data_IF_416431727253
#
_entry.id   IF_416431727253
#
_cell.length_a   1.000
_cell.length_b   1.000
_cell.length_c   1.000
_cell.angle_alpha   90.00
_cell.angle_beta   90.00
_cell.angle_gamma   90.00
#
_symmetry.space_group_name_H-M   'P 1'
#
loop_
_entity.id
_entity.type
_entity.pdbx_description
1 polymer ?
#
# COMPACT_ATOMS: atom_id res chain seq x y z
N UNK A 1 32.44 -29.63 -9.91
CA UNK A 1 34.21 -29.20 -9.28
C UNK A 1 34.19 -30.83 -8.60
N UNK A 2 35.67 -30.72 -8.83
CA UNK A 2 36.10 -31.78 -7.87
C UNK A 2 36.81 -31.66 -6.47
N UNK A 3 36.69 -32.62 -5.38
CA UNK A 3 37.39 -32.68 -4.27
C UNK A 3 39.29 -32.92 -4.44
N UNK A 4 39.32 -34.29 -5.13
CA UNK A 4 40.60 -34.76 -5.40
C UNK A 4 40.44 -35.12 -6.63
N UNK A 5 41.96 -34.71 -7.71
CA UNK A 5 41.49 -35.26 -9.15
C UNK A 5 42.12 -36.59 -8.57
N UNK A 6 41.45 -37.74 -9.44
CA UNK A 6 42.29 -38.74 -9.40
C UNK A 6 41.98 -39.69 -10.87
N UNK A 7 43.27 -39.27 -11.81
CA UNK A 7 43.20 -39.76 -13.57
C UNK A 7 41.91 -38.76 -13.82
N UNK A 8 41.26 -39.52 -14.53
CA UNK A 8 39.55 -39.09 -15.53
C UNK A 8 38.98 -38.56 -14.94
N UNK A 9 38.43 -39.55 -13.71
CA UNK A 9 36.89 -39.26 -13.03
C UNK A 9 37.24 -38.66 -11.49
N UNK A 10 36.22 -38.34 -10.69
CA UNK A 10 36.08 -37.48 -10.04
C UNK A 10 35.68 -38.21 -8.83
N UNK A 11 36.26 -38.91 -8.07
CA UNK A 11 35.88 -39.84 -7.00
C UNK A 11 34.31 -39.42 -6.00
N UNK A 12 35.42 -37.57 -5.42
CA UNK A 12 34.19 -37.11 -4.91
C UNK A 12 34.17 -35.56 -5.54
N UNK A 13 32.80 -35.42 -5.23
CA UNK A 13 32.58 -33.96 -5.33
C UNK A 13 32.30 -32.86 -4.68
N UNK A 14 32.60 -32.10 -4.42
CA UNK A 14 32.50 -30.53 -4.00
C UNK A 14 30.56 -30.52 -3.68
N UNK A 15 30.66 -30.38 -2.49
CA UNK A 15 29.01 -30.49 -1.81
C UNK A 15 28.18 -29.21 -3.19
N UNK A 16 26.91 -29.92 -3.25
CA UNK A 16 26.22 -29.23 -4.66
C UNK A 16 26.57 -29.44 -6.04
N UNK A 17 27.65 -30.11 -6.28
CA UNK A 17 27.56 -30.76 -7.61
C UNK A 17 27.74 -32.05 -7.64
N UNK A 18 27.01 -33.11 -8.32
CA UNK A 18 27.27 -34.56 -8.55
C UNK A 18 27.32 -34.92 -10.55
N UNK A 19 27.45 -35.86 -10.57
CA UNK A 19 27.77 -36.47 -11.90
C UNK A 19 29.11 -37.70 -11.38
N UNK A 20 29.49 -38.34 -12.89
CA UNK A 20 30.76 -38.79 -12.53
C UNK A 20 32.12 -38.11 -12.58
N UNK A 21 32.31 -36.59 -13.10
CA UNK A 21 32.91 -35.66 -13.39
C UNK A 21 32.63 -34.34 -12.64
N UNK A 22 31.43 -34.39 -11.28
CA UNK A 22 31.19 -33.70 -10.62
C UNK A 22 30.48 -32.05 -12.05
N UNK A 23 30.41 -33.10 -13.01
CA UNK A 23 29.73 -31.58 -14.20
C UNK A 23 28.52 -31.27 -13.61
N UNK A 24 27.46 -31.53 -13.01
CA UNK A 24 25.83 -30.99 -12.77
C UNK A 24 25.92 -30.52 -11.98
N UNK A 25 24.92 -29.30 -11.15
CA UNK A 25 24.91 -28.61 -10.28
C UNK A 25 23.62 -28.81 -9.74
N UNK A 26 23.95 -29.05 -8.10
CA UNK A 26 22.04 -29.32 -7.62
C UNK A 26 22.01 -27.72 -7.13
N UNK A 27 20.55 -27.44 -7.34
CA UNK A 27 19.96 -26.20 -7.38
C UNK A 27 18.41 -26.53 -6.42
N UNK A 28 18.99 -26.04 -5.27
CA UNK A 28 18.17 -26.21 -4.11
C UNK A 28 16.85 -25.48 -4.24
N UNK A 29 16.46 -24.44 -5.01
CA UNK A 29 15.39 -23.44 -4.58
C UNK A 29 15.72 -22.93 -6.30
N UNK A 30 15.39 -23.28 -7.32
CA UNK A 30 15.34 -22.93 -8.45
C UNK A 30 15.64 -23.89 -9.83
N UNK A 31 16.24 -23.69 -11.17
CA UNK A 31 16.34 -24.68 -11.92
C UNK A 31 17.77 -24.57 -12.57
N UNK A 32 18.32 -25.42 -12.64
CA UNK A 32 19.69 -25.48 -13.43
C UNK A 32 19.64 -24.43 -14.76
N UNK A 33 20.71 -24.19 -15.17
CA UNK A 33 20.37 -23.17 -16.68
C UNK A 33 21.12 -23.92 -17.45
N UNK A 34 20.67 -23.92 -18.87
CA UNK A 34 20.40 -24.73 -20.11
C UNK A 34 22.39 -24.61 -20.68
N UNK A 35 22.48 -23.19 -20.27
CA UNK A 35 23.81 -22.80 -21.12
C UNK A 35 25.06 -22.88 -19.74
N UNK A 36 24.91 -22.42 -19.01
CA UNK A 36 25.96 -22.80 -17.58
C UNK A 36 25.99 -23.20 -16.65
N UNK A 37 26.62 -23.98 -16.08
CA UNK A 37 26.55 -24.17 -14.64
C UNK A 37 26.39 -23.82 -13.44
N UNK A 38 25.62 -22.91 -13.76
CA UNK A 38 24.67 -22.18 -12.67
C UNK A 38 23.04 -21.81 -12.44
N UNK A 39 22.90 -22.35 -11.63
CA UNK A 39 20.92 -22.08 -11.13
C UNK A 39 20.79 -20.84 -11.54
N UNK A 40 19.32 -20.76 -12.06
CA UNK A 40 18.51 -19.73 -11.84
C UNK A 40 17.56 -20.06 -10.90
N UNK A 41 18.03 -19.03 -9.80
CA UNK A 41 16.95 -19.34 -8.62
C UNK A 41 15.49 -18.59 -8.31
N UNK A 42 14.48 -19.36 -7.80
CA UNK A 42 13.44 -18.66 -7.22
C UNK A 42 13.82 -17.52 -6.40
N UNK A 43 12.59 -16.38 -6.64
CA UNK A 43 13.04 -15.27 -5.88
C UNK A 43 11.64 -15.76 -4.48
N UNK A 44 12.24 -15.46 -3.35
CA UNK A 44 13.43 -14.69 -2.75
C UNK A 44 14.76 -15.26 -2.77
N UNK A 45 15.05 -16.55 -2.85
CA UNK A 45 16.43 -16.90 -2.87
C UNK A 45 17.40 -16.54 -3.73
N UNK A 46 18.73 -16.95 -3.02
CA UNK A 46 19.89 -16.43 -3.82
C UNK A 46 21.17 -17.52 -3.39
N UNK A 47 22.16 -17.22 -3.94
CA UNK A 47 23.36 -17.69 -3.63
C UNK A 47 23.34 -18.71 -4.95
N UNK A 48 24.84 -19.58 -5.24
CA UNK A 48 24.99 -20.36 -6.06
C UNK A 48 24.32 -21.17 -6.53
N UNK A 49 23.87 -21.90 -5.24
CA UNK A 49 22.75 -23.14 -5.32
C UNK A 49 21.77 -22.86 -5.10
N UNK A 50 21.09 -21.88 -4.70
CA UNK A 50 19.85 -20.87 -4.22
C UNK A 50 19.56 -21.56 -3.17
N UNK A 51 20.42 -21.79 -1.75
CA UNK A 51 20.38 -22.02 -0.70
C UNK A 51 20.38 -20.52 0.37
N UNK A 52 20.59 -19.60 0.00
CA UNK A 52 20.71 -18.55 0.46
C UNK A 52 19.15 -17.43 0.94
N UNK A 53 18.99 -17.47 1.80
CA UNK A 53 17.30 -16.31 2.18
C UNK A 53 18.23 -15.33 3.02
N UNK A 54 18.27 -14.20 2.24
CA UNK A 54 18.72 -12.97 2.75
C UNK A 54 17.08 -12.20 3.63
N UNK A 55 17.24 -11.45 4.11
CA UNK A 55 16.09 -10.54 4.60
C UNK A 55 16.00 -9.56 4.21
N UNK A 56 16.76 -8.80 3.39
CA UNK A 56 16.73 -7.71 2.46
C UNK A 56 15.81 -7.57 1.09
N UNK A 57 16.16 -9.81 0.85
CA UNK A 57 15.24 -9.92 -0.62
C UNK A 57 14.16 -10.58 -0.07
N UNK A 58 14.06 -11.08 0.52
CA UNK A 58 12.34 -11.34 1.65
C UNK A 58 11.77 -10.12 1.45
N UNK A 59 12.06 -8.94 2.17
CA UNK A 59 11.74 -8.16 2.47
C UNK A 59 10.92 -7.06 1.37
N UNK A 60 12.30 -6.85 0.24
CA UNK A 60 12.25 -6.33 -0.86
C UNK A 60 10.91 -7.31 -1.85
N UNK A 61 10.66 -8.75 -2.01
CA UNK A 61 9.99 -9.07 -2.35
C UNK A 61 8.49 -9.53 -2.17
N UNK A 62 8.63 -9.12 -0.27
CA UNK A 62 7.11 -8.88 -0.06
C UNK A 62 6.93 -7.99 -0.28
N UNK A 63 7.82 -6.54 0.34
CA UNK A 63 7.02 -4.76 -0.12
C UNK A 63 6.52 -4.68 -1.32
N UNK A 64 7.02 -5.18 -2.71
CA UNK A 64 7.10 -5.21 -3.99
C UNK A 64 5.54 -5.86 -4.03
N UNK A 65 5.42 -7.26 -3.77
CA UNK A 65 3.82 -7.96 -3.60
C UNK A 65 2.44 -6.98 -2.59
N UNK A 66 3.13 -6.71 -1.95
CA UNK A 66 2.31 -5.60 -0.72
C UNK A 66 1.76 -4.23 -1.81
N UNK A 67 2.73 -3.70 -2.24
CA UNK A 67 2.24 -2.56 -3.22
C UNK A 67 1.40 -3.10 -4.14
N UNK A 68 1.74 -4.09 -4.83
CA UNK A 68 0.66 -4.69 -5.59
C UNK A 68 -0.85 -4.90 -5.59
N UNK A 69 -0.58 -5.53 -3.86
CA UNK A 69 -2.36 -5.76 -3.38
C UNK A 69 -2.87 -4.85 -2.46
N UNK A 70 -2.30 -3.35 -2.51
CA UNK A 70 -2.79 -2.30 -2.30
C UNK A 70 -2.70 -1.91 -1.00
N UNK A 71 -2.78 -0.62 -0.48
CA UNK A 71 -2.88 -0.72 1.38
C UNK A 71 -4.01 -0.90 1.52
N UNK A 72 -4.17 -2.42 2.14
CA UNK A 72 -5.58 -2.80 2.71
C UNK A 72 -5.86 -1.56 3.78
N UNK A 73 -4.90 -1.16 4.14
CA UNK A 73 -5.71 0.32 5.23
C UNK A 73 -6.06 1.11 4.84
N UNK A 74 -6.08 1.61 3.68
CA UNK A 74 -7.10 2.82 2.79
C UNK A 74 -8.31 2.25 2.57
N UNK A 75 -8.21 0.59 2.00
CA UNK A 75 -9.70 0.16 1.65
C UNK A 75 -10.95 0.41 3.10
N UNK A 76 -10.26 0.24 4.34
CA UNK A 76 -10.46 0.26 5.58
C UNK A 76 -10.94 1.56 5.94
N UNK A 77 -10.44 2.75 5.48
CA UNK A 77 -10.87 4.20 5.91
C UNK A 77 -11.77 4.68 5.07
N UNK A 78 -12.16 4.11 3.42
CA UNK A 78 -12.97 4.37 3.06
C UNK A 78 -14.72 4.42 3.72
N UNK A 79 -14.69 3.22 4.13
CA UNK A 79 -16.05 3.29 4.63
C UNK A 79 -16.45 4.21 5.99
N UNK A 80 -15.51 4.50 6.99
CA UNK A 80 -15.46 5.52 7.66
C UNK A 80 -15.57 6.72 7.37
N UNK A 81 -15.03 7.63 6.56
CA UNK A 81 -14.92 8.31 5.60
C UNK A 81 -16.79 8.78 4.59
N UNK A 82 -17.14 7.59 4.21
CA UNK A 82 -18.28 7.61 3.92
C UNK A 82 -19.50 7.83 4.64
N UNK A 83 -19.21 6.91 5.82
CA UNK A 83 -20.49 6.99 6.90
C UNK A 83 -20.61 8.67 7.59
N UNK A 84 -18.78 9.27 7.53
CA UNK A 84 -19.01 10.72 8.39
C UNK A 84 -19.52 11.54 7.93
N UNK A 85 -19.51 11.42 6.08
CA UNK A 85 -19.53 12.42 4.96
C UNK A 85 -21.47 12.62 5.11
N UNK A 86 -21.47 11.34 4.95
CA UNK A 86 -23.13 11.08 5.43
C UNK A 86 -24.25 11.43 6.53
N UNK A 87 -23.49 10.93 7.42
CA UNK A 87 -23.45 11.99 8.72
C UNK A 87 -23.76 13.14 8.59
N UNK A 88 -23.00 14.16 8.42
CA UNK A 88 -22.90 15.16 7.75
C UNK A 88 -24.12 15.85 7.45
N UNK A 89 -23.95 15.55 6.10
CA UNK A 89 -25.09 15.46 4.65
C UNK A 89 -26.74 15.26 5.25
N UNK A 90 -26.83 14.16 5.99
CA UNK A 90 -27.97 14.04 6.86
C UNK A 90 -29.02 15.31 8.11
N UNK A 91 -27.33 15.42 8.66
CA UNK A 91 -27.77 16.53 9.49
C UNK A 91 -27.59 18.11 9.21
N UNK A 92 -27.38 18.62 8.00
CA UNK A 92 -27.26 19.40 7.14
C UNK A 92 -29.04 19.60 6.62
N UNK A 93 -29.44 18.77 5.97
CA UNK A 93 -29.92 18.40 5.36
C UNK A 93 -31.74 18.60 6.06
N UNK A 94 -31.53 17.79 7.50
CA UNK A 94 -32.60 17.85 8.37
C UNK A 94 -32.54 19.56 8.73
N UNK A 95 -31.30 20.13 9.26
CA UNK A 95 -31.29 21.55 9.53
C UNK A 95 -32.16 22.65 8.79
N UNK A 96 -32.10 22.47 7.02
CA UNK A 96 -32.45 23.22 5.48
C UNK A 96 -33.80 22.98 5.98
N UNK A 97 -34.24 22.07 6.11
CA UNK A 97 -35.72 21.22 6.37
C UNK A 97 -36.80 22.21 7.33
N UNK A 98 -36.26 22.25 8.47
CA UNK A 98 -36.43 22.97 10.02
C UNK A 98 -36.86 24.07 9.37
N UNK A 99 -35.49 25.45 9.05
CA UNK A 99 -35.19 26.04 8.91
C UNK A 99 -36.52 26.75 7.45
N UNK A 100 -36.59 26.00 6.50
CA UNK A 100 -37.63 26.23 5.20
C UNK A 100 -39.50 26.03 5.60
N UNK A 101 -39.63 25.31 6.76
CA UNK A 101 -40.57 24.90 7.41
C UNK A 101 -41.27 26.12 8.78
N UNK A 102 -40.33 26.81 8.99
CA UNK A 102 -40.19 28.14 10.12
C UNK A 102 -40.32 29.20 9.09
N UNK A 103 -39.63 29.16 7.70
CA UNK A 103 -39.90 30.41 6.93
C UNK A 103 -41.38 30.87 6.02
N UNK A 104 -41.37 29.04 5.61
CA UNK A 104 -42.82 29.21 5.01
C UNK A 104 -44.11 29.52 5.83
N UNK A 105 -44.09 29.54 7.18
CA UNK A 105 -45.06 29.62 8.17
C UNK A 105 -45.15 31.61 8.10
N UNK A 106 -44.49 32.32 8.04
CA UNK A 106 -44.12 33.45 7.58
C UNK A 106 -44.80 34.18 5.99
N UNK A 107 -45.90 34.51 5.15
CA UNK A 107 -46.12 34.71 4.05
C UNK A 107 -45.07 35.72 3.23
N UNK A 108 -43.82 35.37 3.17
CA UNK A 108 -42.79 36.44 2.72
C UNK A 108 -42.74 35.08 1.94
N UNK A 109 -42.15 35.47 0.25
CA UNK A 109 -42.19 34.59 -0.60
C UNK A 109 -40.46 34.67 -0.71
N UNK A 110 -39.98 33.87 -0.47
CA UNK A 110 -38.40 33.95 0.34
C UNK A 110 -38.27 33.05 -1.52
N UNK A 111 -37.41 33.76 -1.88
CA UNK A 111 -36.55 32.98 -3.22
C UNK A 111 -35.43 32.51 -2.97
N UNK A 112 -35.65 31.20 -3.33
CA UNK A 112 -34.91 29.86 -2.43
C UNK A 112 -33.49 30.78 -3.06
N UNK A 113 -33.23 31.41 -3.76
CA UNK A 113 -31.42 31.82 -4.40
C UNK A 113 -30.75 33.08 -3.16
N UNK A 114 -31.63 33.78 -2.98
CA UNK A 114 -31.23 34.40 -2.01
C UNK A 114 -30.68 34.07 -0.76
N UNK A 115 -31.58 32.85 -0.49
CA UNK A 115 -31.52 31.93 1.22
C UNK A 115 -30.48 31.06 0.89
N UNK A 116 -30.17 30.98 -0.61
CA UNK A 116 -28.59 30.15 -0.59
C UNK A 116 -27.44 30.85 -0.42
N UNK A 117 -27.45 31.56 -1.12
CA UNK A 117 -26.61 32.65 -0.66
C UNK A 117 -26.15 33.56 0.52
N UNK A 118 -27.27 33.50 1.39
CA UNK A 118 -27.08 33.92 2.85
C UNK A 118 -26.67 33.29 3.65
N UNK A 119 -26.81 31.71 3.00
CA UNK A 119 -26.55 30.29 3.96
C UNK A 119 -24.83 30.26 3.54
N UNK A 120 -24.79 30.57 2.42
CA UNK A 120 -23.27 30.15 1.75
C UNK A 120 -21.88 31.33 2.26
N UNK A 121 -22.68 32.52 2.52
CA UNK A 121 -22.29 33.60 2.96
C UNK A 121 -21.34 33.60 4.54
N UNK A 122 -22.90 33.31 5.30
CA UNK A 122 -22.70 32.53 6.84
C UNK A 122 -21.75 31.16 6.82
N UNK A 123 -21.75 30.28 5.83
CA UNK A 123 -20.67 29.36 6.13
C UNK A 123 -18.97 29.43 5.83
N UNK A 124 -19.52 30.55 5.16
CA UNK A 124 -17.30 31.25 4.58
C UNK A 124 -17.51 31.81 5.89
N UNK A 125 -18.15 32.96 6.36
CA UNK A 125 -17.27 33.47 7.99
C UNK A 125 -16.90 32.72 8.71
N UNK A 126 -18.17 31.64 9.21
CA UNK A 126 -18.06 30.45 9.65
C UNK A 126 -16.48 29.68 9.64
N UNK A 127 -16.13 29.43 8.35
CA UNK A 127 -14.74 28.43 8.25
C UNK A 127 -13.76 29.53 8.44
N UNK A 128 -13.92 30.98 7.79
CA UNK A 128 -12.31 31.70 8.73
C UNK A 128 -12.52 31.61 9.64
N UNK A 129 -13.64 31.57 10.81
CA UNK A 129 -13.07 31.50 12.07
C UNK A 129 -13.13 30.15 12.68
N UNK A 130 -12.79 28.77 11.93
CA UNK A 130 -12.32 28.12 12.02
C UNK A 130 -10.65 27.59 11.69
N UNK A 131 -10.37 28.84 10.28
CA UNK A 131 -9.22 28.31 9.80
C UNK A 131 -8.09 29.18 10.40
N UNK A 132 -8.33 29.88 11.65
CA UNK A 132 -7.94 30.70 12.12
C UNK A 132 -7.11 29.88 13.58
N UNK A 133 -7.65 28.72 13.71
CA UNK A 133 -7.00 28.11 14.67
C UNK A 133 -6.30 27.00 14.42
N UNK A 134 -5.60 26.89 13.22
CA UNK A 134 -4.65 25.83 12.44
C UNK A 134 -3.70 26.17 12.15
N UNK A 135 -3.01 28.02 12.28
CA UNK A 135 -1.67 28.14 12.28
C UNK A 135 -1.38 28.64 13.23
N UNK A 136 -0.46 28.10 14.40
CA UNK A 136 0.17 28.36 15.73
C UNK A 136 0.40 26.95 16.47
N UNK A 137 1.21 26.00 15.73
CA UNK A 137 1.92 25.49 16.60
C UNK A 137 2.90 24.46 15.49
N UNK A 138 4.17 25.46 14.69
CA UNK A 138 5.28 25.10 14.47
C UNK A 138 6.13 26.25 14.82
N UNK A 139 7.02 25.71 15.64
CA UNK A 139 8.15 26.52 16.80
C UNK A 139 8.01 27.10 17.94
N UNK A 140 8.76 25.62 18.88
CA UNK A 140 9.02 26.23 19.63
C UNK A 140 9.59 24.50 20.26
N UNK A 141 10.85 24.55 20.71
CA UNK A 141 11.53 23.49 21.78
C UNK A 141 12.53 22.05 20.91
#
# INVERSE_FOLDING_TARGET
MCSWPSGRRCPSCIPGYYGEYCEEIHCVHGEPSRLETKCECEDPYSGTFCDELSTKRVYSYYNRRTYLLGPLGALSLIPMCALYMGCEYMAKKRRVKRVGEMLGGQNITVDQEVLHHLLTKKVSESNLSMGERRIGSSDRA
#
